data_IF_059784519442
#
_entry.id   IF_059784519442
#
_cell.length_a   1.000
_cell.length_b   1.000
_cell.length_c   1.000
_cell.angle_alpha   90.00
_cell.angle_beta   90.00
_cell.angle_gamma   90.00
#
_symmetry.space_group_name_H-M   'P 1'
#
loop_
_entity.id
_entity.type
_entity.pdbx_description
1 polymer ?
#
# COMPACT_ATOMS: atom_id res chain seq x y z
N UNK A 1 -17.46 -12.48 13.66
CA UNK A 1 -16.97 -11.60 13.03
C UNK A 1 -18.04 -11.57 11.86
N UNK A 2 -18.07 -10.25 11.39
CA UNK A 2 -18.96 -10.19 10.23
C UNK A 2 -17.81 -10.41 8.91
N UNK A 3 -18.13 -11.59 8.01
CA UNK A 3 -17.56 -12.10 7.16
C UNK A 3 -16.99 -11.00 5.74
N UNK A 4 -16.00 -10.47 5.93
CA UNK A 4 -15.59 -9.94 4.63
C UNK A 4 -16.34 -9.99 3.16
N UNK A 5 -16.94 -9.45 2.73
CA UNK A 5 -17.86 -9.13 1.54
C UNK A 5 -17.40 -9.34 0.59
N UNK A 6 -17.45 -10.91 -0.04
CA UNK A 6 -16.67 -10.85 -1.67
C UNK A 6 -17.26 -9.90 -2.66
N UNK A 7 -16.54 -9.12 -3.39
CA UNK A 7 -16.43 -8.09 -4.59
C UNK A 7 -16.80 -8.79 -5.68
N UNK A 8 -17.46 -8.30 -6.33
CA UNK A 8 -17.63 -9.15 -8.15
C UNK A 8 -16.59 -8.91 -8.86
N UNK A 9 -15.73 -7.05 -8.43
CA UNK A 9 -14.59 -6.90 -9.38
C UNK A 9 -13.82 -5.75 -8.78
N UNK A 10 -12.46 -6.01 -8.55
CA UNK A 10 -11.70 -5.44 -7.93
C UNK A 10 -10.74 -4.83 -8.98
N UNK A 11 -10.35 -2.84 -9.38
CA UNK A 11 -9.74 -2.49 -9.65
C UNK A 11 -8.72 -1.86 -8.62
N UNK A 12 -7.45 -2.08 -8.96
CA UNK A 12 -6.37 -1.23 -8.48
C UNK A 12 -5.28 -0.47 -9.27
N UNK A 13 -5.52 0.92 -9.04
CA UNK A 13 -4.55 2.27 -9.93
C UNK A 13 -3.29 2.08 -9.06
N UNK A 14 -2.36 2.36 -9.65
CA UNK A 14 -1.08 2.22 -8.93
C UNK A 14 -0.54 3.74 -9.45
N UNK A 15 -1.19 4.59 -8.27
CA UNK A 15 -0.85 5.98 -8.56
C UNK A 15 0.50 6.31 -7.65
N UNK A 16 1.07 5.86 -7.30
CA UNK A 16 2.87 5.93 -6.75
C UNK A 16 2.90 4.55 -6.91
N UNK A 17 4.53 4.17 -7.30
CA UNK A 17 5.62 3.50 -6.97
C UNK A 17 6.69 4.21 -7.32
N UNK A 18 7.57 2.34 -7.16
CA UNK A 18 9.41 3.37 -6.97
C UNK A 18 9.58 3.13 -8.48
N UNK A 19 9.06 2.32 -9.51
CA UNK A 19 8.92 1.79 -10.77
C UNK A 19 7.93 2.49 -11.55
N UNK A 20 8.64 2.39 -12.84
CA UNK A 20 7.46 3.20 -14.17
C UNK A 20 8.35 1.62 -15.16
N UNK A 21 7.46 1.13 -15.88
CA UNK A 21 7.58 -0.24 -17.13
C UNK A 21 6.10 -0.12 -18.20
N UNK A 22 6.58 0.82 -18.76
CA UNK A 22 5.24 1.07 -20.30
C UNK A 22 5.85 -0.64 -21.22
N UNK A 23 6.79 -0.87 -21.21
CA UNK A 23 7.52 -1.76 -22.32
C UNK A 23 7.18 -3.20 -22.06
N UNK A 24 7.66 -3.91 -21.25
CA UNK A 24 6.87 -5.04 -20.87
C UNK A 24 5.82 -5.37 -20.74
N UNK A 25 5.67 -6.64 -21.48
CA UNK A 25 4.11 -7.57 -21.66
C UNK A 25 3.68 -7.85 -20.78
N UNK A 26 2.81 -7.59 -20.06
CA UNK A 26 1.75 -7.73 -19.08
C UNK A 26 0.67 -9.02 -19.00
N UNK A 27 0.27 -9.57 -18.19
CA UNK A 27 -0.97 -10.14 -18.10
C UNK A 27 -2.15 -9.66 -18.45
N UNK A 28 -3.36 -10.20 -19.34
CA UNK A 28 -4.54 -9.80 -19.78
C UNK A 28 -5.24 -8.85 -18.56
N UNK A 29 -5.23 -9.22 -16.89
CA UNK A 29 -5.48 -8.68 -15.87
C UNK A 29 -5.06 -7.05 -15.42
N UNK A 30 -3.87 -6.86 -16.61
CA UNK A 30 -3.27 -5.84 -16.02
C UNK A 30 -3.35 -4.95 -17.52
N UNK A 31 -3.68 -3.72 -16.93
CA UNK A 31 -3.60 -2.34 -18.28
C UNK A 31 -2.29 -1.77 -17.59
N UNK A 32 -1.66 -1.74 -18.91
CA UNK A 32 -0.10 -0.32 -18.97
C UNK A 32 -0.35 1.01 -18.78
N UNK A 33 0.11 1.77 -18.55
CA UNK A 33 -0.05 2.63 -18.15
C UNK A 33 -0.10 3.51 -19.44
N UNK A 34 0.75 3.47 -20.65
CA UNK A 34 0.13 4.23 -22.05
C UNK A 34 -1.37 3.80 -22.38
N UNK A 35 -1.68 2.45 -22.08
CA UNK A 35 -3.48 1.92 -22.81
C UNK A 35 -4.22 3.28 -21.39
N UNK A 36 -3.82 3.26 -20.05
CA UNK A 36 -4.72 4.22 -19.08
C UNK A 36 -4.60 5.32 -19.06
N UNK A 37 -3.90 6.36 -19.52
CA UNK A 37 -3.64 7.78 -19.67
C UNK A 37 -4.53 8.14 -21.03
N UNK A 38 -3.88 6.90 -22.45
CA UNK A 38 -5.12 7.49 -23.63
C UNK A 38 -6.61 7.15 -23.34
N UNK A 39 -6.68 6.10 -22.46
CA UNK A 39 -8.14 6.06 -21.97
C UNK A 39 -8.61 6.83 -21.01
N UNK A 40 -7.92 7.29 -20.43
CA UNK A 40 -8.21 9.03 -19.73
C UNK A 40 -8.47 10.48 -20.68
N UNK A 41 -7.92 10.25 -21.75
CA UNK A 41 -8.60 11.21 -23.18
C UNK A 41 -7.13 11.82 -23.02
N UNK A 42 -5.82 11.17 -22.76
CA UNK A 42 -4.46 12.03 -23.54
C UNK A 42 -4.61 11.75 -25.06
N UNK A 43 -4.25 12.62 -25.89
CA UNK A 43 -4.24 12.81 -27.25
C UNK A 43 -2.71 12.30 -27.86
N UNK A 44 -1.92 12.30 -26.98
CA UNK A 44 -0.67 11.79 -27.14
C UNK A 44 0.33 11.34 -25.92
N UNK A 45 1.39 10.12 -26.32
CA UNK A 45 2.32 10.27 -25.30
C UNK A 45 3.44 10.90 -25.51
N UNK A 46 3.62 11.52 -23.73
CA UNK A 46 5.00 12.63 -23.66
C UNK A 46 4.94 12.67 -22.10
N UNK A 47 6.00 12.72 -22.08
CA UNK A 47 6.74 13.15 -20.18
C UNK A 47 5.58 14.31 -19.50
N UNK A 48 4.65 14.99 -20.22
CA UNK A 48 3.71 15.67 -19.43
C UNK A 48 1.88 14.73 -18.97
N UNK A 49 1.76 13.83 -19.75
CA UNK A 49 0.84 12.57 -20.05
C UNK A 49 1.11 11.75 -19.68
N UNK A 50 2.10 11.16 -18.84
CA UNK A 50 2.92 10.25 -18.37
C UNK A 50 2.83 10.21 -16.61
N UNK A 51 2.68 8.83 -16.14
CA UNK A 51 3.23 9.50 -14.27
C UNK A 51 4.55 9.40 -14.00
N UNK A 52 4.76 10.22 -12.68
CA UNK A 52 5.89 10.26 -12.25
C UNK A 52 6.23 9.07 -11.39
N UNK A 53 7.12 8.22 -11.76
CA UNK A 53 7.49 7.18 -10.83
C UNK A 53 8.31 8.10 -9.18
N UNK A 54 7.96 7.92 -8.32
CA UNK A 54 8.68 7.68 -7.00
C UNK A 54 8.65 7.06 -5.70
N UNK A 55 9.77 7.24 -4.68
CA UNK A 55 9.73 6.03 -3.54
C UNK A 55 8.43 6.51 -2.82
N UNK A 56 7.86 5.79 -2.62
CA UNK A 56 6.50 5.75 -2.05
C UNK A 56 5.40 4.51 -2.36
N UNK A 57 4.21 4.50 -2.26
CA UNK A 57 3.32 4.04 -2.33
C UNK A 57 2.24 4.76 -2.35
N UNK A 58 1.23 4.92 -3.03
CA UNK A 58 -0.62 5.14 -3.11
C UNK A 58 -1.33 4.02 -4.00
N UNK A 59 -2.37 3.82 -3.67
CA UNK A 59 -3.54 2.78 -4.34
C UNK A 59 -4.69 3.44 -4.21
N UNK A 60 -5.56 3.51 -5.43
CA UNK A 60 -6.77 3.58 -5.79
C UNK A 60 -7.12 2.41 -5.74
N UNK A 61 -8.27 1.97 -4.86
CA UNK A 61 -8.85 0.63 -4.86
C UNK A 61 -10.24 0.85 -5.34
N UNK A 62 -10.93 0.30 -5.91
CA UNK A 62 -12.56 -0.01 -6.41
C UNK A 62 -13.35 -0.95 -6.55
N UNK A 63 -13.78 -1.23 -5.52
CA UNK A 63 -14.43 -2.40 -5.37
C UNK A 63 -15.84 -2.74 -5.85
N UNK A 64 -16.27 -3.64 -6.90
CA UNK A 64 -17.82 -3.47 -7.53
C UNK A 64 -18.60 -5.04 -7.36
N UNK A 65 -20.10 -4.36 -6.75
CA UNK A 65 -20.67 -5.42 -6.60
C UNK A 65 -22.03 -4.84 -7.06
N UNK A 66 -22.13 -5.80 -8.23
CA UNK A 66 -23.49 -5.47 -8.84
C UNK A 66 -23.29 -4.32 -9.33
N UNK A 67 -24.25 -3.18 -9.09
CA UNK A 67 -24.30 -1.74 -9.39
C UNK A 67 -23.69 -0.97 -8.39
N UNK A 68 -23.13 -1.17 -7.73
CA UNK A 68 -22.59 -0.69 -6.38
C UNK A 68 -21.10 -0.72 -6.17
N UNK A 69 -20.03 0.64 -5.92
CA UNK A 69 -19.18 1.11 -6.26
C UNK A 69 -18.50 1.54 -5.26
N UNK A 70 -17.55 0.99 -4.71
CA UNK A 70 -16.96 1.87 -3.61
C UNK A 70 -15.68 2.40 -3.46
N UNK A 71 -15.14 3.20 -3.61
CA UNK A 71 -13.67 3.53 -3.89
C UNK A 71 -12.64 4.32 -2.33
N UNK A 72 -11.62 3.26 -2.36
CA UNK A 72 -10.69 3.55 -1.24
C UNK A 72 -9.64 4.03 -1.54
N UNK A 73 -8.61 5.04 -0.86
CA UNK A 73 -7.58 5.42 -0.75
C UNK A 73 -6.58 4.33 0.00
N UNK A 74 -5.46 3.66 -0.33
CA UNK A 74 -4.49 2.79 0.30
C UNK A 74 -3.16 4.03 -0.06
N UNK A 75 -2.59 4.24 1.15
CA UNK A 75 -1.89 5.42 1.35
C UNK A 75 -1.82 6.40 0.25
N UNK A 76 -1.03 7.58 0.44
CA UNK A 76 -1.12 8.76 -0.61
C UNK A 76 0.25 9.22 -0.73
N UNK A 77 1.00 8.39 -0.48
CA UNK A 77 2.52 8.75 -1.21
C UNK A 77 3.60 9.56 -0.58
N UNK A 78 4.37 10.34 -1.41
CA UNK A 78 5.36 10.83 -0.66
C UNK A 78 4.85 13.02 -1.12
N UNK A 79 4.41 13.02 -2.08
CA UNK A 79 4.53 14.07 -2.51
C UNK A 79 3.07 14.66 -3.34
N UNK A 80 1.82 15.64 -2.81
CA UNK A 80 0.81 15.91 -3.12
C UNK A 80 0.91 16.18 -4.68
N UNK A 81 2.15 17.38 -5.28
CA UNK A 81 1.75 17.70 -6.76
C UNK A 81 2.09 16.44 -7.71
N UNK A 82 3.05 15.30 -7.01
CA UNK A 82 3.17 14.23 -8.21
C UNK A 82 2.00 13.13 -7.88
N UNK A 83 1.74 13.08 -7.13
CA UNK A 83 0.30 12.11 -6.34
C UNK A 83 -1.14 12.41 -6.81
N UNK A 84 -1.37 13.98 -6.97
CA UNK A 84 -2.36 14.60 -7.85
C UNK A 84 -2.31 14.61 -9.57
N UNK A 85 -1.07 14.47 -9.89
CA UNK A 85 -0.73 14.59 -11.44
C UNK A 85 -1.25 13.43 -11.95
N UNK A 86 -0.29 12.06 -11.07
CA UNK A 86 -0.75 10.77 -11.70
C UNK A 86 -1.97 10.32 -11.41
N UNK A 87 -2.78 10.68 -10.15
CA UNK A 87 -4.27 10.51 -10.92
C UNK A 87 -4.73 10.74 -11.60
N UNK A 88 -4.74 12.80 -11.77
CA UNK A 88 -4.93 13.23 -12.84
C UNK A 88 -4.99 12.63 -14.79
N UNK A 89 -3.62 12.06 -14.67
CA UNK A 89 -3.33 11.83 -16.01
C UNK A 89 -3.70 10.10 -16.46
N UNK A 90 -4.30 9.51 -15.74
CA UNK A 90 -4.45 8.31 -15.52
C UNK A 90 -6.38 8.59 -15.10
N UNK A 91 -6.75 9.68 -15.07
CA UNK A 91 -8.08 9.82 -15.34
C UNK A 91 -8.60 9.57 -13.78
N UNK A 92 -8.19 9.29 -12.75
CA UNK A 92 -8.70 8.94 -11.44
C UNK A 92 -9.39 9.68 -11.08
N UNK A 93 -10.68 9.56 -10.58
CA UNK A 93 -11.25 10.61 -9.73
C UNK A 93 -11.14 10.13 -8.62
N UNK A 94 -10.70 10.94 -7.44
CA UNK A 94 -9.91 11.40 -5.96
C UNK A 94 -11.42 12.14 -5.33
N UNK A 95 -12.35 12.04 -6.22
CA UNK A 95 -13.93 12.94 -5.65
C UNK A 95 -14.26 11.98 -4.84
N UNK A 96 -14.44 11.00 -5.97
CA UNK A 96 -15.31 9.59 -5.22
C UNK A 96 -14.68 8.58 -4.11
N UNK A 97 -13.32 9.03 -3.77
CA UNK A 97 -12.84 8.05 -2.52
C UNK A 97 -13.62 8.63 -1.28
N UNK A 98 -14.44 7.26 -1.05
CA UNK A 98 -15.41 7.10 0.21
C UNK A 98 -14.14 6.41 1.47
N UNK A 99 -13.39 6.56 1.77
CA UNK A 99 -12.70 6.23 2.64
C UNK A 99 -10.87 6.37 2.60
N UNK A 100 -10.18 6.42 3.50
CA UNK A 100 -8.36 6.94 3.38
C UNK A 100 -8.12 5.95 4.04
N UNK A 101 -7.50 4.97 3.92
CA UNK A 101 -6.74 3.91 5.11
C UNK A 101 -5.27 4.39 4.85
N UNK A 102 -4.38 4.40 6.33
CA UNK A 102 -2.99 4.69 6.21
C UNK A 102 -2.45 3.44 6.51
N UNK A 103 -1.48 2.64 5.91
CA UNK A 103 -0.93 1.55 6.05
C UNK A 103 0.32 1.47 7.00
N UNK A 104 1.26 2.69 7.65
CA UNK A 104 1.86 3.35 9.02
C UNK A 104 2.40 4.34 8.53
N UNK A 105 2.82 5.14 9.63
CA UNK A 105 3.53 6.56 9.71
C UNK A 105 5.12 6.71 9.19
N UNK A 106 5.02 6.45 8.21
CA UNK A 106 6.04 6.92 7.10
C UNK A 106 5.60 8.13 5.88
N UNK A 107 6.58 9.21 5.96
CA UNK A 107 6.99 10.20 5.14
C UNK A 107 6.48 9.59 3.70
N UNK A 108 7.03 8.27 3.42
CA UNK A 108 6.42 7.81 1.64
C UNK A 108 5.10 7.30 1.59
N UNK A 109 4.47 7.30 3.07
CA UNK A 109 3.20 6.87 2.69
C UNK A 109 1.71 8.24 2.88
N UNK A 110 1.96 8.88 3.79
CA UNK A 110 1.57 10.24 4.56
C UNK A 110 2.00 11.52 3.78
N UNK A 111 2.99 11.55 3.26
CA UNK A 111 3.29 12.96 2.67
C UNK A 111 2.73 13.88 1.94
N UNK A 112 1.92 13.13 1.12
CA UNK A 112 0.57 13.72 0.46
C UNK A 112 -0.64 13.97 0.71
N UNK A 113 -0.84 13.77 1.92
CA UNK A 113 -1.89 13.30 2.25
C UNK A 113 -2.72 14.22 2.72
N UNK A 114 -2.48 15.76 3.27
CA UNK A 114 -3.20 16.63 2.88
C UNK A 114 -3.20 17.49 1.93
N UNK A 115 -2.61 17.59 0.67
CA UNK A 115 -2.96 18.41 -0.35
C UNK A 115 -4.13 17.16 -1.04
N UNK A 116 -3.60 15.77 -1.18
CA UNK A 116 -5.08 14.96 -1.02
C UNK A 116 -6.18 15.01 -0.72
N UNK A 117 -5.96 15.32 0.72
CA UNK A 117 -7.32 15.66 1.70
C UNK A 117 -8.06 17.39 0.90
N UNK A 118 -7.42 17.89 0.99
CA UNK A 118 -7.81 19.03 0.25
C UNK A 118 -8.42 19.27 -1.17
N UNK A 119 -7.69 18.12 -2.27
CA UNK A 119 -7.99 18.25 -3.07
C UNK A 119 -9.58 17.24 -3.06
N UNK A 120 -9.55 16.37 -2.43
CA UNK A 120 -10.94 15.65 -2.38
C UNK A 120 -12.30 16.69 -1.90
N UNK A 121 -11.51 16.89 -0.66
CA UNK A 121 -12.72 17.85 -0.01
C UNK A 121 -13.42 19.23 -0.99
N UNK A 122 -12.31 19.72 -1.60
CA UNK A 122 -12.95 20.85 -2.94
C UNK A 122 -14.28 20.18 -3.83
N UNK A 123 -13.51 18.41 -4.68
CA UNK A 123 -14.41 18.25 -5.30
C UNK A 123 -15.61 17.51 -4.80
N UNK A 124 -15.60 16.94 -3.62
CA UNK A 124 -17.04 15.85 -3.03
C UNK A 124 -17.94 16.90 -2.40
N UNK A 125 -18.14 18.11 -2.83
CA UNK A 125 -18.87 19.05 -1.71
C UNK A 125 -18.48 19.57 -0.35
N UNK A 126 -17.41 19.19 -0.34
CA UNK A 126 -17.11 19.86 0.85
C UNK A 126 -17.10 18.66 2.31
N UNK A 127 -17.70 17.52 1.61
CA UNK A 127 -17.89 16.20 2.58
C UNK A 127 -16.33 16.17 2.91
N UNK A 128 -16.72 15.58 4.19
CA UNK A 128 -15.37 15.26 5.18
C UNK A 128 -15.27 13.43 4.90
N UNK A 129 -13.88 12.95 4.49
CA UNK A 129 -13.55 11.59 4.49
C UNK A 129 -12.77 10.93 5.46
N UNK A 130 -13.56 9.85 6.03
CA UNK A 130 -12.91 9.13 6.88
C UNK A 130 -11.75 8.43 6.44
N UNK A 131 -10.44 9.07 7.49
CA UNK A 131 -9.12 8.79 7.28
C UNK A 131 -8.76 7.78 8.39
N UNK A 132 -8.33 6.60 8.16
CA UNK A 132 -7.99 5.48 9.01
C UNK A 132 -6.26 5.21 9.31
N UNK A 133 -6.37 5.68 10.50
CA UNK A 133 -4.95 5.99 11.09
C UNK A 133 -4.73 5.80 12.34
N UNK A 134 -3.24 4.75 13.15
CA UNK A 134 -2.93 4.20 14.08
C UNK A 134 -2.63 5.32 14.92
N UNK A 135 -2.59 5.06 15.95
CA UNK A 135 -2.09 6.11 17.21
C UNK A 135 -0.47 6.38 16.95
N UNK A 136 -0.23 4.98 16.99
CA UNK A 136 1.41 4.96 16.72
C UNK A 136 2.30 5.55 15.57
N UNK A 137 1.58 5.97 14.34
CA UNK A 137 1.67 7.18 12.70
C UNK A 137 2.45 7.94 13.32
N UNK A 138 2.17 8.92 14.35
CA UNK A 138 2.61 10.22 14.66
C UNK A 138 3.94 10.09 15.60
N UNK A 139 4.96 9.29 15.68
CA UNK A 139 6.07 9.20 16.25
C UNK A 139 7.29 9.79 15.23
N UNK A 140 7.58 10.61 15.63
CA UNK A 140 9.12 11.32 14.77
C UNK A 140 9.90 10.13 14.37
N UNK A 141 10.57 9.83 13.35
CA UNK A 141 11.13 8.80 12.89
C UNK A 141 12.26 8.73 12.08
N UNK A 142 13.30 7.91 12.42
CA UNK A 142 14.30 7.83 11.66
C UNK A 142 15.07 6.71 11.43
N UNK A 143 16.39 6.97 10.26
CA UNK A 143 16.99 5.57 9.84
C UNK A 143 18.55 5.77 10.43
N UNK A 144 19.65 5.01 10.87
CA UNK A 144 20.69 5.07 11.19
C UNK A 144 21.19 4.14 9.88
N UNK A 145 22.19 5.20 8.53
CA UNK A 145 22.38 5.22 8.03
C UNK A 145 23.78 4.16 7.77
N UNK A 146 24.17 3.35 6.72
CA UNK A 146 25.38 2.60 6.80
C UNK A 146 26.67 3.27 7.45
N UNK A 147 26.90 4.42 7.39
CA UNK A 147 27.75 5.53 7.83
C UNK A 147 28.00 5.59 9.32
N UNK A 148 26.61 5.07 10.19
CA UNK A 148 25.64 5.48 11.72
C UNK A 148 25.71 6.75 11.82
N UNK A 149 25.23 7.65 10.54
CA UNK A 149 24.35 9.32 10.35
C UNK A 149 23.00 8.62 10.84
N UNK A 150 22.60 9.12 12.08
CA UNK A 150 21.17 9.12 12.28
C UNK A 150 20.37 10.26 11.12
N UNK A 151 19.88 9.98 10.26
CA UNK A 151 18.71 10.68 8.98
C UNK A 151 17.09 10.34 9.65
N UNK A 152 17.24 12.18 10.13
CA UNK A 152 15.33 11.98 10.29
C UNK A 152 14.23 11.94 9.29
N UNK A 153 13.54 11.51 9.33
CA UNK A 153 12.27 11.35 8.35
C UNK A 153 11.51 12.54 7.96
N UNK A 154 11.21 13.27 7.48
CA UNK A 154 10.38 13.69 6.95
C UNK A 154 8.84 13.87 7.92
N UNK A 155 8.86 14.90 8.66
CA UNK A 155 7.14 14.24 9.85
C UNK A 155 6.03 14.61 9.33
N UNK A 156 5.29 13.12 10.07
CA UNK A 156 3.89 13.35 9.26
C UNK A 156 2.90 14.35 9.55
N UNK A 157 1.55 13.99 8.90
CA UNK A 157 0.66 15.08 9.47
C UNK A 157 0.20 14.61 10.91
N UNK A 158 -0.07 15.56 11.57
CA UNK A 158 -0.26 15.32 13.11
C UNK A 158 -2.33 15.10 12.81
N UNK A 159 -3.19 14.29 13.81
CA UNK A 159 -4.68 13.83 13.74
C UNK A 159 -5.04 15.14 13.47
N UNK A 160 -4.07 16.59 14.00
CA UNK A 160 -5.30 18.09 13.76
C UNK A 160 -4.96 18.52 12.57
N UNK A 161 -3.92 18.56 12.42
CA UNK A 161 -3.57 18.32 10.79
C UNK A 161 -4.50 17.91 10.07
N UNK A 162 -4.64 16.46 9.64
CA UNK A 162 -5.97 16.18 8.59
C UNK A 162 -7.13 16.36 8.89
N UNK A 163 -7.56 16.76 10.20
CA UNK A 163 -9.05 17.10 10.33
C UNK A 163 -9.16 18.60 9.84
N UNK A 164 -8.54 19.68 10.21
CA UNK A 164 -8.05 20.85 9.45
C UNK A 164 -8.27 20.39 7.90
N UNK A 165 -8.05 19.94 6.93
CA UNK A 165 -7.86 19.45 6.03
C UNK A 165 -8.86 18.83 5.44
N UNK A 166 -9.90 18.23 6.51
CA UNK A 166 -11.16 17.82 6.06
C UNK A 166 -11.00 16.17 6.15
N UNK A 167 -10.30 15.57 6.54
CA UNK A 167 -10.30 14.46 7.42
C UNK A 167 -11.55 14.46 8.95
N UNK A 168 -12.12 13.23 8.52
CA UNK A 168 -13.10 12.84 10.05
C UNK A 168 -12.07 11.64 10.17
N UNK A 169 -11.13 12.21 11.24
CA UNK A 169 -9.71 10.96 12.02
C UNK A 169 -10.24 9.91 12.55
N UNK A 170 -9.99 8.66 12.28
CA UNK A 170 -10.30 7.59 12.71
C UNK A 170 -9.27 6.79 13.26
N UNK A 171 -8.87 7.57 14.68
CA UNK A 171 -7.47 6.92 15.31
C UNK A 171 -7.78 5.74 15.85
N UNK A 172 -7.11 4.66 16.01
CA UNK A 172 -7.66 3.28 16.33
C UNK A 172 -6.62 2.39 16.05
N UNK A 173 -5.73 1.38 16.60
CA UNK A 173 -5.34 0.50 16.42
C UNK A 173 -6.44 -0.96 16.08
N UNK A 174 -7.31 -0.71 16.27
CA UNK A 174 -8.16 -2.15 16.30
C UNK A 174 -8.95 -2.49 14.42
N UNK A 175 -8.77 -3.13 14.54
CA UNK A 175 -9.09 -3.86 13.25
C UNK A 175 -10.56 -3.47 12.61
N UNK A 176 -10.95 -3.07 11.43
CA UNK A 176 -12.25 -2.38 10.64
C UNK A 176 -12.50 -3.14 9.59
N UNK A 177 -13.66 -3.39 9.62
CA UNK A 177 -14.31 -3.40 8.00
C UNK A 177 -15.10 -2.18 7.63
N UNK A 178 -14.92 -1.81 6.68
CA UNK A 178 -14.55 -0.16 5.99
C UNK A 178 -15.70 -0.48 4.55
N UNK A 179 -16.87 0.46 3.90
CA UNK A 179 -17.28 0.48 2.60
C UNK A 179 -18.13 -1.08 2.65
N UNK A 180 -19.31 -1.00 3.27
CA UNK A 180 -20.54 -2.24 3.53
C UNK A 180 -19.37 -3.59 3.37
N UNK A 181 -18.21 -3.56 4.45
CA UNK A 181 -17.74 -5.05 4.62
C UNK A 181 -16.87 -5.08 3.46
N UNK A 182 -16.43 -4.04 2.22
CA UNK A 182 -16.04 -5.16 1.33
C UNK A 182 -14.66 -4.68 1.19
N UNK A 183 -14.42 -3.81 2.60
CA UNK A 183 -12.04 -3.41 2.53
C UNK A 183 -12.41 -4.07 4.31
N UNK A 184 -11.15 -5.05 4.03
CA UNK A 184 -10.67 -5.06 5.58
C UNK A 184 -9.56 -4.55 5.90
N UNK A 185 -9.42 -3.38 6.62
CA UNK A 185 -8.11 -2.99 7.66
C UNK A 185 -7.90 -3.37 8.69
N UNK A 186 -6.66 -4.22 8.88
CA UNK A 186 -5.87 -5.18 9.75
C UNK A 186 -5.95 -4.36 11.65
N UNK A 187 -5.70 -4.82 12.49
CA UNK A 187 -5.45 -4.43 13.27
C UNK A 187 -3.75 -4.56 13.84
N UNK A 188 -3.30 -4.49 14.72
CA UNK A 188 -1.46 -4.95 15.36
C UNK A 188 -1.78 -5.96 14.51
N UNK A 189 -0.61 -6.30 13.76
CA UNK A 189 -0.16 -7.65 12.94
C UNK A 189 1.12 -8.57 14.29
N UNK A 190 0.61 -9.71 14.57
CA UNK A 190 1.11 -10.36 15.42
C UNK A 190 2.67 -11.12 14.63
N UNK A 191 3.81 -10.76 15.19
CA UNK A 191 4.74 -10.68 15.04
C UNK A 191 5.43 -12.37 15.49
N UNK A 192 4.70 -13.50 14.69
CA UNK A 192 4.94 -15.05 14.90
C UNK A 192 5.83 -15.59 14.23
N UNK A 193 6.42 -15.18 13.41
CA UNK A 193 7.61 -15.72 12.10
C UNK A 193 8.44 -15.49 13.02
N UNK A 194 9.73 -16.72 12.92
CA UNK A 194 10.68 -16.69 13.58
C UNK A 194 12.33 -15.83 13.32
N UNK A 195 11.86 -15.38 11.90
CA UNK A 195 12.75 -14.95 11.49
C UNK A 195 12.23 -13.62 10.61
N UNK A 196 11.42 -12.90 10.89
CA UNK A 196 10.37 -11.70 10.48
C UNK A 196 10.99 -10.62 11.94
N UNK A 197 11.80 -10.01 11.89
CA UNK A 197 12.07 -9.04 13.41
C UNK A 197 12.31 -7.80 13.02
N UNK A 198 11.72 -7.51 11.67
CA UNK A 198 11.71 -5.98 11.81
C UNK A 198 13.01 -5.58 10.99
N UNK A 199 13.41 -4.62 11.03
CA UNK A 199 14.96 -3.19 10.57
C UNK A 199 15.60 -2.43 11.91
N UNK A 200 16.57 -2.95 12.13
CA UNK A 200 17.06 -3.06 13.18
C UNK A 200 17.69 -1.73 13.06
N UNK A 201 18.33 -0.74 12.20
CA UNK A 201 18.21 0.53 11.68
C UNK A 201 17.05 1.90 11.93
N UNK A 202 15.82 1.14 12.11
CA UNK A 202 14.83 2.22 12.44
C UNK A 202 14.77 2.83 13.82
N UNK A 203 14.96 4.07 14.08
CA UNK A 203 14.25 4.64 15.35
C UNK A 203 13.37 5.68 15.41
N UNK A 204 12.45 5.61 16.92
CA UNK A 204 11.49 6.63 16.74
C UNK A 204 11.98 7.92 17.77
N UNK A 205 11.30 8.79 18.50
CA UNK A 205 10.72 9.19 19.57
C UNK A 205 9.94 10.02 19.35
N UNK A 206 9.42 10.55 20.62
CA UNK A 206 8.05 11.50 20.73
C UNK A 206 7.98 12.78 20.11
N UNK A 207 8.70 13.61 20.60
CA UNK A 207 8.63 14.73 20.86
C UNK A 207 10.37 15.38 19.72
N UNK A 208 10.83 16.41 19.35
CA UNK A 208 11.77 17.19 19.18
C UNK A 208 12.45 17.27 20.71
N UNK A 209 13.49 16.95 20.72
CA UNK A 209 14.67 16.99 21.82
C UNK A 209 14.50 15.82 22.78
N UNK A 210 13.51 14.83 22.70
CA UNK A 210 13.96 13.31 23.37
C UNK A 210 14.89 12.76 22.85
N UNK A 211 15.50 11.89 23.11
CA UNK A 211 16.91 10.84 22.40
C UNK A 211 15.93 9.67 21.53
N UNK A 212 16.43 9.62 20.38
CA UNK A 212 15.74 8.28 19.36
C UNK A 212 16.16 7.30 20.20
N UNK A 213 15.11 6.21 20.05
CA UNK A 213 14.75 5.39 20.54
C UNK A 213 15.03 3.95 19.43
N UNK A 214 15.27 2.84 19.80
CA UNK A 214 15.04 1.73 18.52
C UNK A 214 13.27 1.38 18.38
N UNK A 215 13.29 1.53 17.19
CA UNK A 215 11.74 0.82 16.42
C UNK A 215 11.83 0.10 15.52
N UNK A 216 12.61 -0.95 15.96
CA UNK A 216 12.33 -2.12 14.36
C UNK A 216 11.19 -2.49 14.17
N UNK A 217 10.57 -2.70 14.67
CA UNK A 217 9.05 -3.70 14.52
C UNK A 217 8.06 -2.49 13.34
N UNK A 218 7.96 -1.27 14.02
CA UNK A 218 6.91 -0.64 13.45
C UNK A 218 5.67 -1.02 13.75
N UNK A 219 4.81 -0.88 15.06
CA UNK A 219 3.93 -1.92 15.58
C UNK A 219 2.54 -1.07 15.09
N UNK A 220 2.83 0.17 14.50
CA UNK A 220 1.64 0.64 13.76
C UNK A 220 1.53 -0.03 12.23
N UNK A 221 2.14 -0.47 11.79
CA UNK A 221 2.00 -1.03 10.56
C UNK A 221 0.64 -1.78 10.47
N UNK A 222 -0.08 -1.58 9.57
CA UNK A 222 -1.50 -2.68 9.10
C UNK A 222 -1.57 -2.55 6.92
N UNK A 223 -1.74 -4.20 7.06
CA UNK A 223 -2.63 -4.21 5.77
C UNK A 223 -4.14 -4.00 5.52
N UNK A 224 -4.28 -4.09 4.53
CA UNK A 224 -5.72 -4.45 3.75
C UNK A 224 -5.55 -5.16 3.13
N UNK A 225 -7.23 -5.74 3.30
CA UNK A 225 -7.52 -7.15 2.35
C UNK A 225 -8.80 -6.58 1.94
N UNK A 226 -9.30 -7.45 0.39
CA UNK A 226 -10.41 -7.36 -0.11
C UNK A 226 -10.71 -9.20 -0.48
N UNK A 227 -12.04 -9.89 -0.34
CA UNK A 227 -12.46 -11.01 -0.73
C UNK A 227 -12.88 -10.60 -2.49
N UNK A 228 -12.51 -11.34 -3.78
CA UNK A 228 -12.95 -11.07 -4.80
C UNK A 228 -13.50 -12.56 -4.80
N UNK A 229 -14.42 -12.20 -5.53
CA UNK A 229 -15.66 -13.46 -5.73
C UNK A 229 -14.90 -14.83 -6.57
N UNK A 230 -14.95 -15.81 -6.43
CA UNK A 230 -14.51 -16.73 -6.91
C UNK A 230 -13.12 -17.16 -6.52
N UNK A 231 -12.25 -15.80 -6.52
CA UNK A 231 -10.77 -16.06 -6.42
C UNK A 231 -10.09 -16.09 -5.24
N UNK A 232 -10.72 -15.02 -4.31
CA UNK A 232 -9.93 -15.47 -2.84
C UNK A 232 -9.71 -14.26 -1.54
N UNK A 233 -8.93 -14.06 -0.94
CA UNK A 233 -8.49 -12.69 -0.74
C UNK A 233 -7.24 -12.30 -1.13
N UNK A 234 -7.28 -10.87 -1.56
CA UNK A 234 -6.26 -9.92 -1.74
C UNK A 234 -5.53 -9.37 -1.18
N UNK A 235 -4.40 -9.31 -1.01
CA UNK A 235 -3.16 -8.62 0.59
C UNK A 235 -2.80 -7.51 -0.17
N UNK A 236 -3.30 -6.10 0.07
CA UNK A 236 -2.29 -5.32 0.01
C UNK A 236 -1.45 -4.94 1.33
N UNK A 237 -0.23 -4.92 1.55
CA UNK A 237 0.72 -4.86 2.40
C UNK A 237 1.66 -3.47 1.95
N UNK A 238 1.65 -2.32 2.41
CA UNK A 238 2.54 -1.49 1.92
C UNK A 238 4.44 -1.51 1.87
N UNK A 239 4.48 -1.88 2.78
CA UNK A 239 5.86 -2.07 3.06
C UNK A 239 6.28 -3.47 3.83
N UNK A 240 5.34 -4.10 4.36
CA UNK A 240 5.78 -5.51 4.89
C UNK A 240 6.59 -5.04 6.35
N UNK A 241 6.56 -4.20 7.10
CA UNK A 241 7.48 -4.12 8.10
C UNK A 241 7.07 -5.14 9.22
N UNK A 242 6.36 -5.81 9.41
CA UNK A 242 5.99 -6.82 9.97
C UNK A 242 6.48 -8.24 9.33
N UNK A 243 6.84 -7.77 8.11
CA UNK A 243 7.18 -8.89 7.83
C UNK A 243 5.95 -9.67 6.82
N UNK A 244 6.07 -10.14 5.57
CA UNK A 244 4.84 -10.28 4.28
C UNK A 244 4.06 -11.66 4.88
N UNK A 245 5.03 -12.70 5.60
CA UNK A 245 4.89 -13.95 6.36
C UNK A 245 3.72 -13.38 7.46
N UNK A 246 4.49 -12.77 8.43
CA UNK A 246 3.70 -12.36 9.03
C UNK A 246 1.99 -11.68 8.87
N UNK A 247 2.01 -10.90 7.47
CA UNK A 247 1.09 -10.64 7.39
C UNK A 247 0.23 -11.35 6.46
N UNK A 248 0.72 -12.16 5.49
CA UNK A 248 -0.13 -13.64 5.52
C UNK A 248 -0.74 -14.19 6.33
N UNK A 249 0.11 -14.89 7.28
CA UNK A 249 0.18 -15.74 8.42
C UNK A 249 -1.38 -15.09 9.37
N UNK A 250 -1.52 -13.51 9.34
CA UNK A 250 -2.86 -13.27 10.33
C UNK A 250 -3.90 -12.94 9.35
N UNK A 251 -3.57 -13.00 8.06
CA UNK A 251 -4.88 -12.87 6.76
C UNK A 251 -5.73 -13.94 7.13
N UNK A 252 -4.95 -15.33 7.05
CA UNK A 252 -5.19 -16.64 7.44
C UNK A 252 -5.85 -17.15 8.38
N UNK A 253 -5.50 -16.30 9.36
CA UNK A 253 -6.29 -16.67 11.10
C UNK A 253 -7.32 -15.59 10.86
N UNK A 254 -7.54 -14.43 10.42
CA UNK A 254 -8.49 -13.72 10.67
C UNK A 254 -9.85 -14.16 9.69
N UNK A 255 -9.37 -15.27 8.26
CA UNK A 255 -10.18 -15.30 7.12
C UNK A 255 -9.78 -17.21 6.99
N UNK A 256 -10.83 -17.94 7.87
CA UNK A 256 -9.90 -19.43 7.85
C UNK A 256 -10.63 -19.86 6.83
N UNK A 257 -11.58 -19.66 6.57
CA UNK A 257 -12.65 -20.31 5.51
C UNK A 257 -12.73 -19.69 3.81
N UNK A 258 -11.44 -18.62 3.71
CA UNK A 258 -11.29 -17.86 2.30
C UNK A 258 -10.16 -18.30 1.92
N UNK A 259 -9.80 -18.51 0.51
CA UNK A 259 -8.36 -18.95 0.22
C UNK A 259 -7.92 -17.44 -0.14
N UNK A 260 -6.24 -17.67 0.02
CA UNK A 260 -5.51 -16.38 -0.31
C UNK A 260 -4.70 -16.52 -1.69
N UNK A 261 -5.63 -15.26 -2.46
CA UNK A 261 -5.08 -15.32 -4.06
C UNK A 261 -4.17 -14.88 -4.21
N UNK A 262 -3.51 -13.37 -3.64
CA UNK A 262 -2.73 -12.78 -3.99
C UNK A 262 -2.25 -11.60 -2.93
N UNK A 263 -1.05 -11.48 -3.63
CA UNK A 263 -0.49 -9.90 -2.36
C UNK A 263 0.01 -8.89 -3.63
N UNK A 264 -0.46 -8.03 -2.99
CA UNK A 264 0.78 -6.59 -3.52
C UNK A 264 0.91 -5.75 -2.39
N UNK A 265 1.75 -4.92 -2.80
CA UNK A 265 2.39 -4.45 -2.12
C UNK A 265 4.62 -4.09 -1.93
N UNK A 266 4.88 -3.58 -0.78
CA UNK A 266 6.59 -3.78 -0.23
C UNK A 266 6.55 -4.73 0.35
N UNK A 267 7.59 -5.73 0.49
CA UNK A 267 7.88 -6.88 0.74
C UNK A 267 9.17 -5.96 2.07
N UNK A 268 9.64 -5.55 2.02
CA UNK A 268 10.69 -5.08 2.56
C UNK A 268 12.34 -5.78 2.88
N UNK A 269 12.60 -6.21 1.80
CA UNK A 269 13.30 -7.06 0.96
C UNK A 269 14.77 -6.42 0.82
N UNK A 270 14.70 -5.26 0.55
CA UNK A 270 15.83 -3.84 -0.12
C UNK A 270 16.87 -4.06 0.97
N UNK A 271 18.14 -3.55 0.62
CA UNK A 271 19.40 -3.61 1.78
C UNK A 271 19.97 -4.86 2.21
N UNK A 272 21.27 -4.66 2.55
CA UNK A 272 22.06 -5.71 3.52
C UNK A 272 21.73 -6.13 4.03
N UNK A 273 20.66 -5.71 5.13
CA UNK A 273 20.46 -6.43 6.33
C UNK A 273 18.98 -7.32 5.80
N UNK A 274 18.23 -6.95 4.72
CA UNK A 274 16.91 -7.26 4.79
C UNK A 274 16.84 -8.35 3.39
N UNK A 275 17.93 -8.51 2.77
CA UNK A 275 18.32 -9.04 1.69
C UNK A 275 18.82 -10.64 2.30
N UNK A 276 18.93 -10.95 3.22
CA UNK A 276 19.74 -11.93 4.31
C UNK A 276 18.31 -13.12 4.07
N UNK A 277 16.87 -12.30 4.21
CA UNK A 277 16.28 -13.22 4.56
C UNK A 277 15.17 -13.76 3.31
N UNK A 278 15.24 -12.86 2.20
CA UNK A 278 14.91 -13.41 0.93
C UNK A 278 14.81 -15.17 1.00
N UNK A 279 15.46 -15.76 1.06
CA UNK A 279 15.77 -17.74 1.23
C UNK A 279 14.85 -17.86 2.10
N UNK A 280 14.82 -17.58 3.35
CA UNK A 280 13.28 -18.14 4.31
C UNK A 280 11.95 -17.74 4.07
N UNK A 281 11.96 -16.09 3.31
CA UNK A 281 10.78 -15.55 2.61
C UNK A 281 10.15 -16.46 1.34
N UNK A 282 11.20 -16.70 0.65
CA UNK A 282 10.61 -17.55 -0.51
C UNK A 282 10.00 -19.23 0.13
N UNK A 283 11.08 -19.89 0.83
CA UNK A 283 10.78 -20.75 1.46
C UNK A 283 9.13 -21.07 1.76
N UNK A 284 8.82 -19.36 3.19
CA UNK A 284 7.54 -19.56 3.70
C UNK A 284 6.47 -19.33 2.67
N UNK A 285 6.38 -18.43 1.86
CA UNK A 285 5.79 -18.05 0.65
C UNK A 285 4.91 -19.05 -0.02
N UNK A 286 5.50 -20.30 -0.29
CA UNK A 286 5.24 -21.69 -0.52
C UNK A 286 3.93 -22.09 -0.11
N UNK A 287 3.83 -21.93 1.24
CA UNK A 287 2.68 -22.46 2.18
C UNK A 287 1.16 -21.57 1.74
N UNK A 288 1.46 -20.57 1.04
CA UNK A 288 0.06 -20.01 1.00
C UNK A 288 -1.11 -19.82 -0.40
N UNK A 289 0.10 -21.13 -1.04
CA UNK A 289 -0.44 -21.40 -2.60
C UNK A 289 -0.74 -20.07 -3.34
N UNK A 290 -0.17 -18.63 -3.18
CA UNK A 290 -0.64 -17.68 -3.82
C UNK A 290 -0.57 -17.51 -5.66
N UNK A 291 -2.10 -17.13 -5.98
CA UNK A 291 -1.93 -16.96 -7.77
C UNK A 291 -1.05 -15.90 -8.22
N UNK A 292 -1.13 -14.83 -7.14
CA UNK A 292 -0.67 -13.24 -7.75
C UNK A 292 0.33 -13.40 -6.84
N UNK A 293 1.32 -12.28 -7.11
CA UNK A 293 2.46 -12.09 -6.14
C UNK A 293 2.89 -10.79 -6.77
N UNK A 294 2.59 -9.73 -6.66
CA UNK A 294 2.51 -8.05 -6.94
C UNK A 294 3.78 -7.24 -6.30
N UNK A 295 4.91 -7.73 -6.24
CA UNK A 295 6.16 -7.28 -5.54
C UNK A 295 6.00 -5.15 -6.37
N UNK A 296 6.14 -4.23 -4.84
CA UNK A 296 6.13 -2.98 -5.15
C UNK A 296 6.92 -2.55 -4.68
N UNK A 297 7.22 -1.30 -4.70
CA UNK A 297 7.73 -0.21 -3.49
C UNK A 297 9.23 -0.70 -3.29
N UNK A 298 9.38 -1.04 -1.79
CA UNK A 298 10.89 -1.77 -0.79
C UNK A 298 10.90 -2.96 -1.27
N UNK A 299 10.67 -3.43 -2.00
CA UNK A 299 10.82 -4.90 -2.06
C UNK A 299 12.19 -5.19 -2.78
N UNK A 300 12.45 -4.26 -3.57
CA UNK A 300 13.92 -4.35 -4.01
C UNK A 300 14.13 -5.13 -5.32
N UNK A 301 15.24 -5.55 -6.35
CA UNK A 301 15.29 -5.87 -7.44
C UNK A 301 15.78 -7.29 -7.07
N UNK A 302 16.36 -8.04 -6.08
CA UNK A 302 17.15 -9.17 -5.43
C UNK A 302 15.76 -9.70 -4.92
N UNK A 303 15.44 -9.33 -4.49
CA UNK A 303 13.92 -9.90 -4.36
C UNK A 303 13.02 -10.67 -4.81
N UNK A 304 12.66 -9.65 -6.01
CA UNK A 304 12.03 -9.79 -7.25
C UNK A 304 12.65 -11.11 -8.15
N UNK A 305 13.77 -10.93 -8.57
CA UNK A 305 14.39 -11.92 -9.36
C UNK A 305 14.37 -13.22 -8.30
N UNK A 306 14.41 -13.04 -7.00
CA UNK A 306 13.87 -14.59 -6.28
C UNK A 306 12.59 -15.11 -6.58
N UNK A 307 11.78 -14.25 -6.24
CA UNK A 307 10.32 -14.19 -6.43
C UNK A 307 10.19 -15.36 -8.08
N UNK A 308 10.69 -14.39 -8.86
CA UNK A 308 10.66 -15.05 -10.30
C UNK A 308 10.94 -16.16 -10.54
N UNK A 309 11.89 -16.60 -9.86
CA UNK A 309 12.56 -17.77 -10.12
C UNK A 309 12.24 -18.94 -9.28
N UNK A 310 11.59 -18.62 -8.22
CA UNK A 310 10.71 -19.74 -7.46
C UNK A 310 9.03 -19.64 -7.75
N UNK A 311 8.71 -18.80 -8.04
CA UNK A 311 6.94 -18.59 -8.61
C UNK A 311 6.90 -18.76 -9.88
N UNK A 312 7.70 -18.33 -10.91
CA UNK A 312 7.47 -17.79 -12.14
C UNK A 312 6.73 -16.98 -12.49
N UNK A 313 7.11 -16.50 -14.00
CA UNK A 313 6.18 -15.01 -13.97
C UNK A 313 4.56 -15.60 -14.26
N UNK A 314 4.28 -16.87 -14.71
CA UNK A 314 3.04 -16.45 -14.43
C UNK A 314 2.26 -16.00 -13.09
N UNK A 315 2.53 -16.11 -11.74
CA UNK A 315 2.06 -16.02 -10.29
C UNK A 315 2.75 -14.61 -10.30
N UNK A 316 3.93 -14.11 -10.49
CA UNK A 316 4.92 -13.09 -10.41
C UNK A 316 4.98 -12.13 -11.25
N UNK A 317 4.15 -10.33 -11.10
CA UNK A 317 4.29 -9.22 -11.63
C UNK A 317 4.19 -8.25 -10.82
N UNK A 318 5.55 -7.33 -11.59
CA UNK A 318 6.02 -6.50 -11.01
C UNK A 318 4.83 -5.16 -10.61
N UNK A 319 4.62 -4.92 -9.95
CA UNK A 319 4.13 -3.16 -9.51
C UNK A 319 4.86 -1.89 -10.55
N UNK A 320 3.93 -1.51 -11.19
CA UNK A 320 4.66 -0.29 -11.82
C UNK A 320 3.86 1.36 -11.86
N UNK A 321 4.36 2.30 -11.93
CA UNK A 321 3.32 3.40 -11.45
C UNK A 321 2.59 3.74 -13.19
N UNK A 322 1.22 3.85 -12.92
CA UNK A 322 0.51 3.86 -14.18
C UNK A 322 -0.30 2.79 -14.30
N UNK A 323 0.10 1.72 -13.83
CA UNK A 323 -0.42 0.34 -13.98
C UNK A 323 -1.59 0.20 -13.35
N UNK A 324 -2.78 -0.25 -14.19
CA UNK A 324 -4.28 -1.01 -13.57
C UNK A 324 -4.28 -2.34 -13.36
N UNK A 325 -4.58 -2.68 -12.54
CA UNK A 325 -4.78 -4.35 -12.22
C UNK A 325 -6.50 -4.40 -12.03
N UNK A 326 -6.94 -5.33 -12.90
CA UNK A 326 -8.02 -5.94 -12.47
C UNK A 326 -8.67 -6.83 -12.26
N UNK A 327 -9.31 -7.68 -11.03
CA UNK A 327 -9.47 -8.67 -10.67
C UNK A 327 -11.30 -9.03 -10.44
N UNK A 328 -11.61 -9.82 -11.36
CA UNK A 328 -13.26 -10.37 -11.39
C UNK A 328 -13.41 -11.72 -11.82
#
# INVERSE_FOLDING_TARGET
MNPLRPVDTLVVDIAIDNLSDNYSSKPSHISPEFNNVIAAGATEISGSTLCCAQLGLALVLTAVTGNQHHTLLFDAGPEGAIFLRNCRNLGVSLADVEAIAISHGHWDHMGALLDTLDHITRHNRGRQVPCHVNPGMFLERAATLTTGHIAPFQRVPSPDDLAEHGAQVVNSSAPRFLLDDCFYVSGEIPRVSSFEKGRPDHLCRRSAGEPWQPDPLIMDERYLAVHVREKGIIVFSACSHAGVINVLLNTREVFPDVPLYGVLGGLHLAGAAMERLIPDTMAHLKQFELQQIMPAHCTGWRALHALLNEFGEARVTPSAVGSRFTFG
#
